data_IF_380515046982
#
_entry.id   IF_380515046982
#
_cell.length_a   1.000
_cell.length_b   1.000
_cell.length_c   1.000
_cell.angle_alpha   90.00
_cell.angle_beta   90.00
_cell.angle_gamma   90.00
#
_symmetry.space_group_name_H-M   'P 1'
#
loop_
_entity.id
_entity.type
_entity.pdbx_description
1 polymer ?
#
# COMPACT_ATOMS: atom_id res chain seq x y z
N UNK A 1 -45.76 53.08 -4.28
CA UNK A 1 -47.04 53.94 -4.70
C UNK A 1 -48.49 53.40 -4.08
N UNK A 2 -48.05 53.48 -2.59
CA UNK A 2 -49.46 53.46 -1.50
C UNK A 2 -49.98 54.94 -0.97
N UNK A 3 -48.26 55.42 -1.26
CA UNK A 3 -49.20 57.23 -0.51
C UNK A 3 -49.84 58.04 -1.43
N UNK A 4 -50.62 57.93 -2.26
CA UNK A 4 -51.37 58.64 -2.91
C UNK A 4 -52.33 58.47 -2.52
N UNK A 5 -52.54 57.06 -2.28
CA UNK A 5 -54.70 56.69 -1.85
C UNK A 5 -55.13 57.39 -0.53
N UNK A 6 -54.40 57.54 0.53
CA UNK A 6 -55.11 57.70 1.28
C UNK A 6 -55.19 59.12 1.98
N UNK A 7 -55.34 60.08 0.53
CA UNK A 7 -55.48 62.09 0.71
C UNK A 7 -56.65 62.67 0.26
N UNK A 8 -57.66 61.81 -0.78
CA UNK A 8 -58.61 62.50 -1.71
C UNK A 8 -60.01 61.82 -0.58
N UNK A 9 -60.22 62.49 0.23
CA UNK A 9 -61.82 62.63 0.55
C UNK A 9 -62.95 62.75 -0.59
N UNK A 10 -63.36 62.56 -0.77
CA UNK A 10 -64.57 62.42 -1.58
C UNK A 10 -65.52 63.73 -1.06
N UNK A 11 -65.66 63.92 0.02
CA UNK A 11 -66.36 65.35 1.21
C UNK A 11 -65.78 66.45 1.09
N UNK A 12 -64.18 66.51 0.26
CA UNK A 12 -63.43 67.77 0.20
C UNK A 12 -64.12 68.48 -1.27
N UNK A 13 -64.88 67.96 -2.21
CA UNK A 13 -65.26 68.06 -3.22
C UNK A 13 -66.67 68.91 -3.30
N UNK A 14 -67.65 68.73 -1.99
CA UNK A 14 -69.02 69.34 -1.27
C UNK A 14 -68.23 70.81 -0.44
N UNK A 15 -68.62 71.90 -0.71
CA UNK A 15 -68.46 73.56 -0.35
C UNK A 15 -68.81 73.06 1.32
N UNK A 16 -67.81 73.18 2.41
CA UNK A 16 -67.80 72.73 3.43
C UNK A 16 -68.02 73.70 4.51
N UNK A 17 -69.81 74.29 4.41
CA UNK A 17 -70.34 75.11 5.87
C UNK A 17 -71.19 74.47 5.99
N UNK A 18 -72.00 73.49 6.05
CA UNK A 18 -73.16 73.34 6.88
C UNK A 18 -73.64 71.47 6.67
N UNK A 19 -72.73 70.67 6.62
CA UNK A 19 -72.63 68.87 6.67
C UNK A 19 -71.92 68.26 7.67
N UNK A 20 -72.86 67.74 8.93
CA UNK A 20 -72.74 67.30 10.40
C UNK A 20 -72.03 66.14 9.36
N UNK A 21 -71.05 65.50 9.93
CA UNK A 21 -69.82 64.66 9.63
C UNK A 21 -70.87 63.18 9.83
N UNK A 22 -72.06 62.79 11.00
CA UNK A 22 -72.77 61.59 11.17
C UNK A 22 -74.02 61.97 10.17
N UNK A 23 -74.24 62.64 9.42
CA UNK A 23 -75.93 62.60 9.07
C UNK A 23 -75.74 62.09 7.31
N UNK A 24 -76.74 61.00 7.33
CA UNK A 24 -76.79 60.48 5.62
C UNK A 24 -76.53 61.60 4.50
N UNK A 25 -75.82 61.56 3.78
CA UNK A 25 -76.12 62.51 2.12
C UNK A 25 -77.36 62.38 1.90
N UNK A 26 -78.10 63.82 1.36
CA UNK A 26 -78.92 63.56 0.71
C UNK A 26 -78.97 63.53 -0.45
N UNK A 27 -80.33 62.79 -1.10
CA UNK A 27 -80.31 61.87 -2.80
C UNK A 27 -79.89 63.33 -3.68
N UNK A 28 -79.98 64.72 -3.26
CA UNK A 28 -79.47 65.59 -4.55
C UNK A 28 -77.81 65.99 -4.03
N UNK A 29 -77.67 65.55 -2.94
CA UNK A 29 -75.84 65.79 -1.96
C UNK A 29 -75.32 64.98 -3.11
N UNK A 30 -75.73 63.97 -2.93
CA UNK A 30 -75.18 62.25 -4.02
C UNK A 30 -74.79 62.45 -5.70
N UNK A 31 -76.08 63.27 -5.92
CA UNK A 31 -76.19 64.13 -7.65
C UNK A 31 -75.20 65.22 -7.97
N UNK A 32 -75.22 65.91 -6.65
CA UNK A 32 -74.32 66.94 -7.06
C UNK A 32 -72.61 66.42 -6.53
N UNK A 33 -72.11 65.42 -6.03
CA UNK A 33 -71.47 65.06 -5.63
C UNK A 33 -70.77 64.30 -7.10
N UNK A 34 -71.52 63.24 -7.44
CA UNK A 34 -71.16 62.62 -8.81
C UNK A 34 -70.78 63.68 -10.07
N UNK A 35 -71.69 64.89 -10.44
CA UNK A 35 -71.61 65.81 -11.29
C UNK A 35 -70.33 66.43 -11.47
N UNK A 36 -69.71 66.71 -9.82
CA UNK A 36 -68.59 67.52 -9.46
C UNK A 36 -67.12 66.33 -9.80
N UNK A 37 -67.66 65.00 -9.08
CA UNK A 37 -66.51 64.12 -9.39
C UNK A 37 -66.33 64.05 -10.73
N UNK A 38 -67.36 64.16 -11.81
CA UNK A 38 -67.69 63.78 -13.40
C UNK A 38 -66.61 64.94 -13.65
N UNK A 39 -66.74 66.27 -13.15
CA UNK A 39 -66.47 67.61 -13.99
C UNK A 39 -64.81 67.53 -13.26
N UNK A 40 -64.43 67.29 -12.46
CA UNK A 40 -63.26 67.03 -11.75
C UNK A 40 -62.71 66.00 -12.41
N UNK A 41 -63.17 64.57 -12.95
CA UNK A 41 -62.71 63.73 -13.46
C UNK A 41 -62.30 64.03 -15.33
N UNK A 42 -62.83 64.70 -15.69
CA UNK A 42 -62.69 65.45 -16.90
C UNK A 42 -61.84 66.63 -17.42
N UNK A 43 -61.72 67.56 -15.95
CA UNK A 43 -60.82 68.50 -15.48
C UNK A 43 -59.01 67.81 -15.61
N UNK A 44 -58.93 66.71 -14.79
CA UNK A 44 -58.24 65.71 -14.87
C UNK A 44 -57.26 65.18 -15.86
N UNK A 45 -58.41 64.43 -16.58
CA UNK A 45 -58.22 64.09 -18.07
C UNK A 45 -57.73 65.20 -19.17
N UNK A 46 -58.26 66.65 -18.94
CA UNK A 46 -57.79 67.16 -19.50
C UNK A 46 -56.43 67.80 -19.50
N UNK A 47 -56.46 67.94 -18.26
CA UNK A 47 -54.75 68.30 -17.33
C UNK A 47 -53.82 67.89 -17.72
N UNK A 48 -53.87 66.40 -17.98
CA UNK A 48 -52.74 65.30 -17.83
C UNK A 48 -52.79 65.15 -19.55
N UNK A 49 -54.02 65.33 -20.10
CA UNK A 49 -53.74 65.12 -21.98
C UNK A 49 -53.42 66.54 -22.37
N UNK A 50 -53.41 67.71 -21.60
CA UNK A 50 -52.42 69.15 -21.92
C UNK A 50 -51.06 69.04 -21.76
N UNK A 51 -51.04 67.96 -20.80
CA UNK A 51 -49.54 68.32 -20.44
C UNK A 51 -48.87 66.93 -21.02
N UNK A 52 -49.49 65.97 -21.80
CA UNK A 52 -48.69 65.29 -22.68
C UNK A 52 -48.97 66.06 -23.86
N UNK A 53 -49.70 67.12 -24.24
CA UNK A 53 -49.27 67.03 -25.54
C UNK A 53 -48.25 68.21 -25.44
N UNK A 54 -48.43 69.49 -24.16
CA UNK A 54 -47.10 70.36 -23.91
C UNK A 54 -45.90 70.07 -24.32
N UNK A 55 -45.98 68.38 -23.65
CA UNK A 55 -44.18 67.91 -23.46
C UNK A 55 -44.28 66.46 -24.81
N UNK A 56 -45.11 66.62 -25.28
CA UNK A 56 -44.85 65.95 -26.56
C UNK A 56 -43.28 65.32 -27.09
N UNK A 57 -42.86 66.84 -27.32
CA UNK A 57 -41.77 66.30 -27.84
C UNK A 57 -40.45 65.85 -27.08
N UNK A 58 -40.41 66.14 -25.94
CA UNK A 58 -39.88 65.42 -24.45
C UNK A 58 -39.88 64.50 -24.65
N UNK A 59 -41.34 63.64 -24.22
CA UNK A 59 -41.63 62.21 -24.69
C UNK A 59 -40.97 61.67 -25.52
N UNK A 60 -41.57 62.23 -26.98
CA UNK A 60 -41.06 60.99 -28.15
C UNK A 60 -39.73 61.18 -28.22
N UNK A 61 -38.72 62.41 -27.63
CA UNK A 61 -37.20 62.45 -27.54
C UNK A 61 -36.72 61.12 -26.54
N UNK A 62 -37.55 60.63 -25.20
CA UNK A 62 -37.34 60.03 -24.12
C UNK A 62 -37.49 58.91 -24.87
N UNK A 63 -38.43 58.32 -25.79
CA UNK A 63 -39.05 56.96 -26.15
C UNK A 63 -38.15 56.64 -26.97
N UNK A 64 -37.83 57.55 -28.36
CA UNK A 64 -36.36 57.60 -29.11
C UNK A 64 -35.35 56.85 -28.76
N UNK A 65 -35.05 58.08 -27.77
CA UNK A 65 -33.07 57.26 -26.99
C UNK A 65 -33.56 56.08 -26.56
N UNK A 66 -35.13 55.64 -25.78
CA UNK A 66 -34.94 54.21 -25.25
C UNK A 66 -34.97 53.20 -26.29
N UNK A 67 -35.80 53.64 -27.44
CA UNK A 67 -35.56 52.65 -28.65
C UNK A 67 -34.05 52.53 -29.02
N UNK A 68 -33.54 53.50 -29.59
CA UNK A 68 -32.09 53.50 -29.48
C UNK A 68 -31.01 52.89 -28.85
N UNK A 69 -30.99 52.66 -27.56
CA UNK A 69 -30.25 52.03 -26.69
C UNK A 69 -30.88 50.61 -26.56
N UNK A 70 -31.94 50.58 -26.85
CA UNK A 70 -32.85 49.02 -26.53
C UNK A 70 -31.88 48.45 -28.42
N UNK A 71 -32.26 49.05 -29.36
CA UNK A 71 -31.97 48.29 -30.36
C UNK A 71 -29.96 48.14 -29.96
N UNK A 72 -29.27 49.54 -29.89
CA UNK A 72 -28.05 48.83 -29.58
C UNK A 72 -27.02 48.01 -28.34
N UNK A 73 -28.21 47.44 -27.56
CA UNK A 73 -27.94 46.38 -26.76
C UNK A 73 -28.27 45.03 -27.34
N UNK A 74 -29.29 44.98 -28.53
CA UNK A 74 -29.17 44.09 -28.80
C UNK A 74 -28.05 44.27 -29.94
N UNK A 75 -28.06 44.62 -30.88
CA UNK A 75 -26.68 44.87 -31.64
C UNK A 75 -25.29 43.82 -31.06
N UNK A 76 -25.22 44.43 -29.63
CA UNK A 76 -24.20 44.43 -29.12
C UNK A 76 -24.16 42.57 -28.35
N UNK A 77 -25.27 42.25 -27.91
CA UNK A 77 -25.69 40.62 -28.15
C UNK A 77 -25.75 39.74 -29.03
N UNK A 78 -25.93 40.28 -30.75
CA UNK A 78 -26.12 39.93 -31.79
C UNK A 78 -24.06 39.50 -31.85
N UNK A 79 -23.41 40.89 -31.51
CA UNK A 79 -21.61 40.66 -32.04
C UNK A 79 -21.17 39.88 -31.09
N UNK A 80 -21.92 39.62 -29.94
CA UNK A 80 -21.23 38.77 -28.72
C UNK A 80 -21.30 37.38 -28.93
N UNK A 81 -22.31 36.94 -29.41
CA UNK A 81 -23.22 35.62 -30.12
C UNK A 81 -21.86 35.29 -30.89
N UNK A 82 -22.04 36.14 -32.19
CA UNK A 82 -21.30 35.94 -33.73
C UNK A 82 -19.91 35.59 -32.96
N UNK A 83 -18.96 36.12 -32.35
CA UNK A 83 -17.87 36.23 -31.58
C UNK A 83 -18.15 34.68 -30.91
N UNK A 84 -18.52 34.40 -29.94
CA UNK A 84 -19.00 33.33 -29.45
C UNK A 84 -18.84 32.08 -30.41
N UNK A 85 -19.93 31.88 -31.33
CA UNK A 85 -19.84 31.08 -32.18
C UNK A 85 -18.67 31.00 -33.29
N UNK A 86 -17.93 32.40 -33.32
CA UNK A 86 -16.28 31.74 -33.96
C UNK A 86 -15.81 31.19 -33.61
N UNK A 87 -15.29 31.25 -31.85
CA UNK A 87 -14.37 30.58 -30.86
C UNK A 87 -14.81 29.38 -30.55
N UNK A 88 -16.37 29.47 -30.51
CA UNK A 88 -16.57 27.86 -30.61
C UNK A 88 -16.15 26.60 -32.12
N UNK A 89 -16.41 27.39 -32.61
CA UNK A 89 -16.06 26.28 -33.87
C UNK A 89 -14.96 26.73 -34.35
N UNK A 90 -14.25 26.81 -33.90
CA UNK A 90 -12.75 27.08 -34.64
C UNK A 90 -11.87 25.57 -34.39
N UNK A 91 -11.81 25.16 -35.36
CA UNK A 91 -11.02 24.01 -35.33
C UNK A 91 -9.97 23.79 -34.66
N UNK A 92 -9.49 24.69 -33.98
CA UNK A 92 -7.72 24.93 -33.06
C UNK A 92 -8.39 24.83 -31.57
N UNK A 93 -9.41 25.36 -31.28
CA UNK A 93 -10.15 24.77 -29.98
C UNK A 93 -10.25 23.47 -29.69
N UNK A 94 -11.27 22.79 -30.32
CA UNK A 94 -10.88 21.76 -30.65
C UNK A 94 -9.45 20.64 -30.66
N UNK A 95 -8.43 20.94 -31.47
CA UNK A 95 -7.39 20.60 -31.58
C UNK A 95 -6.96 20.47 -30.22
N UNK A 96 -6.65 21.94 -29.76
CA UNK A 96 -5.57 21.92 -28.47
C UNK A 96 -6.33 21.71 -27.20
N UNK A 97 -7.74 21.09 -27.80
CA UNK A 97 -8.47 19.94 -26.14
C UNK A 97 -7.83 18.78 -27.00
N UNK A 98 -7.82 18.51 -27.60
CA UNK A 98 -7.36 16.86 -28.09
C UNK A 98 -5.95 16.94 -27.88
N UNK A 99 -5.30 17.93 -28.28
CA UNK A 99 -3.64 17.68 -27.63
C UNK A 99 -3.65 18.08 -26.03
N UNK A 100 -4.12 18.25 -25.62
CA UNK A 100 -4.39 18.53 -23.98
C UNK A 100 -4.77 16.78 -23.56
N UNK A 101 -5.82 16.40 -24.11
CA UNK A 101 -6.32 15.17 -23.65
C UNK A 101 -5.22 13.90 -24.09
N UNK A 102 -4.23 14.06 -24.87
CA UNK A 102 -3.17 13.22 -25.45
C UNK A 102 -2.25 13.19 -24.34
N UNK A 103 -1.60 14.63 -24.36
CA UNK A 103 -0.81 15.00 -22.98
C UNK A 103 -1.22 14.39 -21.81
N UNK A 104 -2.19 14.47 -21.40
CA UNK A 104 -2.80 14.01 -20.23
C UNK A 104 -2.46 12.62 -20.29
N UNK A 105 -3.04 11.91 -21.30
CA UNK A 105 -3.11 10.26 -21.11
C UNK A 105 -1.23 9.83 -21.27
N UNK A 106 -0.65 10.40 -22.15
CA UNK A 106 0.94 10.28 -22.59
C UNK A 106 1.24 10.43 -20.84
N UNK A 107 1.20 11.47 -20.48
CA UNK A 107 2.00 11.70 -18.82
C UNK A 107 1.50 11.03 -17.81
N UNK A 108 0.37 10.50 -17.81
CA UNK A 108 -0.28 9.59 -16.92
C UNK A 108 0.71 7.71 -17.04
N UNK A 109 0.61 7.49 -18.51
CA UNK A 109 1.66 6.19 -18.81
C UNK A 109 2.98 6.36 -18.40
N UNK A 110 3.86 7.44 -18.72
CA UNK A 110 5.14 7.94 -18.32
C UNK A 110 5.16 7.56 -16.91
N UNK A 111 4.33 8.42 -16.05
CA UNK A 111 4.10 8.14 -14.61
C UNK A 111 3.99 6.63 -13.70
N UNK A 112 3.32 5.78 -14.68
CA UNK A 112 2.99 4.41 -14.72
C UNK A 112 4.30 3.50 -15.15
N UNK A 113 5.25 4.15 -15.96
CA UNK A 113 6.60 2.98 -16.35
C UNK A 113 7.40 3.70 -15.59
N UNK A 114 7.88 5.06 -14.62
CA UNK A 114 8.74 5.05 -14.10
C UNK A 114 8.42 4.33 -12.92
N UNK A 115 7.64 4.32 -12.23
CA UNK A 115 6.82 3.35 -11.32
C UNK A 115 7.63 1.92 -11.32
N UNK A 116 7.22 1.64 -12.86
CA UNK A 116 7.26 0.34 -12.51
C UNK A 116 9.24 0.01 -13.15
N UNK A 117 9.36 1.22 -13.56
CA UNK A 117 10.95 1.03 -13.34
C UNK A 117 12.10 1.58 -12.47
N UNK A 118 11.15 2.16 -11.32
CA UNK A 118 11.86 2.03 -9.89
C UNK A 118 11.50 0.67 -9.09
N UNK A 119 10.84 0.21 -9.87
CA UNK A 119 10.07 -1.38 -9.15
C UNK A 119 11.32 -2.56 -9.70
N UNK A 120 11.79 -2.19 -10.81
CA UNK A 120 12.54 -3.27 -11.63
C UNK A 120 14.03 -2.62 -11.57
N UNK A 121 14.31 -1.44 -11.22
CA UNK A 121 15.36 -1.56 -10.34
C UNK A 121 15.73 -2.13 -9.14
N UNK A 122 14.95 -1.71 -8.38
CA UNK A 122 14.88 -2.62 -7.46
C UNK A 122 14.83 -3.98 -7.13
N UNK A 123 14.45 -4.57 -8.27
CA UNK A 123 14.31 -6.03 -8.17
C UNK A 123 15.86 -6.52 -8.67
N UNK A 124 16.50 -5.33 -9.67
CA UNK A 124 17.78 -5.72 -9.95
C UNK A 124 19.13 -5.56 -8.98
N UNK A 125 18.78 -4.39 -8.37
CA UNK A 125 19.68 -4.09 -6.87
C UNK A 125 19.68 -5.68 -6.17
N UNK A 126 17.94 -6.20 -5.46
CA UNK A 126 18.02 -7.10 -4.79
C UNK A 126 18.57 -8.40 -5.47
N UNK A 127 18.36 -8.50 -6.11
CA UNK A 127 18.76 -10.05 -7.62
C UNK A 127 20.51 -9.86 -7.01
N UNK A 128 20.99 -8.80 -7.68
CA UNK A 128 22.02 -8.25 -7.11
C UNK A 128 22.93 -8.98 -5.88
N UNK A 129 22.19 -8.08 -4.82
CA UNK A 129 22.80 -8.65 -3.57
C UNK A 129 22.55 -9.99 -3.00
N UNK A 130 21.83 -10.62 -3.53
CA UNK A 130 21.20 -12.44 -3.37
C UNK A 130 22.68 -12.74 -4.34
N UNK A 131 22.79 -12.40 -5.55
CA UNK A 131 23.60 -13.10 -6.26
C UNK A 131 25.38 -13.30 -5.88
N UNK A 132 25.29 -12.12 -4.90
CA UNK A 132 26.69 -11.84 -4.06
C UNK A 132 26.86 -12.82 -2.49
N UNK A 133 25.60 -13.22 -2.14
CA UNK A 133 24.88 -14.39 -0.83
C UNK A 133 25.56 -15.41 -1.74
N UNK A 134 24.87 -16.04 -3.13
CA UNK A 134 24.86 -17.37 -3.85
C UNK A 134 26.53 -17.87 -4.33
N UNK A 135 27.13 -16.32 -4.46
CA UNK A 135 28.99 -16.83 -4.53
C UNK A 135 29.29 -16.79 -3.62
N UNK A 136 29.05 -16.16 -2.49
CA UNK A 136 29.71 -16.43 -0.91
C UNK A 136 29.72 -18.31 -0.69
N UNK A 137 28.59 -18.48 -0.73
CA UNK A 137 27.79 -19.50 -0.59
C UNK A 137 29.04 -20.52 -0.96
N UNK A 138 28.78 -20.57 -2.69
CA UNK A 138 29.69 -21.36 -3.59
C UNK A 138 30.91 -21.54 -3.66
N UNK A 139 31.61 -20.12 -2.50
CA UNK A 139 33.05 -20.38 -2.32
C UNK A 139 33.11 -20.85 -0.94
N UNK A 140 32.29 -21.27 -0.24
CA UNK A 140 32.47 -21.92 1.35
C UNK A 140 32.29 -21.03 2.29
N UNK A 141 32.18 -19.91 2.04
CA UNK A 141 31.94 -18.67 3.11
C UNK A 141 30.53 -18.39 3.96
N UNK A 142 30.17 -19.88 4.14
CA UNK A 142 28.74 -19.67 4.64
C UNK A 142 27.92 -19.26 5.71
N UNK A 143 28.83 -18.30 6.62
CA UNK A 143 28.75 -17.16 7.78
C UNK A 143 28.29 -16.19 6.99
N UNK A 144 29.02 -15.58 6.10
CA UNK A 144 29.27 -14.50 5.38
C UNK A 144 27.84 -14.42 4.63
N UNK A 145 27.67 -15.17 4.20
CA UNK A 145 26.48 -15.70 3.10
C UNK A 145 25.24 -15.72 3.82
N UNK A 146 25.38 -16.24 5.26
CA UNK A 146 24.34 -16.03 6.13
C UNK A 146 23.68 -14.62 6.37
N UNK A 147 24.84 -14.21 7.40
CA UNK A 147 24.66 -12.44 7.56
C UNK A 147 24.53 -11.89 6.54
N UNK A 148 24.91 -11.73 5.08
CA UNK A 148 24.88 -11.09 4.05
C UNK A 148 22.96 -11.48 3.88
N UNK A 149 22.46 -12.18 3.91
CA UNK A 149 21.44 -12.91 4.06
C UNK A 149 20.13 -12.12 4.99
N UNK A 150 20.63 -12.21 6.23
CA UNK A 150 19.84 -11.60 6.88
C UNK A 150 19.73 -10.11 7.21
N UNK A 151 20.86 -9.29 6.49
CA UNK A 151 21.35 -7.77 6.08
C UNK A 151 20.26 -7.74 5.46
N UNK A 152 20.27 -8.51 4.54
CA UNK A 152 18.77 -8.28 2.51
C UNK A 152 17.57 -8.14 3.33
N UNK A 153 17.17 -9.08 4.32
CA UNK A 153 16.08 -9.17 5.02
C UNK A 153 16.16 -7.95 5.46
N UNK A 154 16.76 -7.81 7.21
CA UNK A 154 16.64 -6.22 7.10
C UNK A 154 16.61 -5.21 6.27
N UNK A 155 17.32 -5.02 5.61
CA UNK A 155 17.28 -3.83 4.63
C UNK A 155 15.63 -3.72 4.01
N UNK A 156 15.15 -5.31 3.57
CA UNK A 156 14.00 -4.82 3.13
C UNK A 156 12.61 -4.45 3.61
N UNK A 157 13.03 -4.55 5.12
CA UNK A 157 12.12 -4.38 6.17
C UNK A 157 12.44 -2.73 6.87
N UNK A 158 13.68 -2.11 6.59
CA UNK A 158 13.90 -0.82 6.90
C UNK A 158 13.93 0.16 5.83
N UNK A 159 14.10 -0.27 4.56
CA UNK A 159 14.32 0.66 3.42
C UNK A 159 12.68 1.52 3.17
N UNK A 160 12.42 2.30 3.86
CA UNK A 160 11.21 3.36 3.60
C UNK A 160 11.67 4.33 2.33
N UNK A 161 11.54 3.50 1.48
CA UNK A 161 12.01 4.22 0.20
C UNK A 161 11.24 5.51 0.21
N UNK A 162 11.86 6.88 -0.18
CA UNK A 162 11.33 8.12 -0.12
C UNK A 162 10.11 7.64 -1.20
N UNK A 163 9.16 8.00 -1.62
CA UNK A 163 8.20 8.71 -2.01
C UNK A 163 8.47 9.83 -2.07
N UNK A 164 8.77 10.68 -3.21
CA UNK A 164 9.10 12.36 -3.51
C UNK A 164 8.49 12.88 -2.47
N UNK A 165 8.84 13.57 -1.87
CA UNK A 165 8.76 15.02 -0.95
C UNK A 165 7.19 15.72 -1.54
N UNK A 166 6.06 15.35 -1.18
CA UNK A 166 4.91 16.12 -1.47
C UNK A 166 4.13 15.98 -0.72
N UNK A 167 4.36 17.70 0.13
CA UNK A 167 3.42 18.25 0.52
C UNK A 167 1.85 17.97 0.28
N UNK A 168 0.74 17.12 1.66
CA UNK A 168 -1.09 17.66 1.42
C UNK A 168 -1.45 16.95 0.14
N UNK A 169 -1.96 16.27 1.16
CA UNK A 169 -3.35 15.23 0.65
C UNK A 169 -3.26 14.20 -0.24
N UNK A 170 -3.69 13.17 -0.44
CA UNK A 170 -4.16 12.42 -1.56
C UNK A 170 -3.82 10.91 -1.33
N UNK A 171 -4.22 10.32 -1.08
CA UNK A 171 -4.93 8.88 -1.57
C UNK A 171 -4.30 7.77 -0.72
N UNK A 172 -5.48 6.66 0.24
CA UNK A 172 -5.63 5.77 0.24
C UNK A 172 -5.31 3.73 -0.76
N UNK A 173 -5.04 4.89 -2.46
CA UNK A 173 -4.50 4.16 -2.96
C UNK A 173 -3.58 3.65 -3.12
N UNK A 174 -2.44 4.60 -2.97
CA UNK A 174 -0.90 4.46 -2.38
C UNK A 174 -0.39 3.48 -1.83
N UNK A 175 -0.93 3.13 -0.44
CA UNK A 175 -1.10 2.41 0.55
C UNK A 175 -1.08 0.95 -0.30
N UNK A 176 -1.91 0.42 -0.67
CA UNK A 176 -2.20 -0.69 -1.05
C UNK A 176 -0.90 -1.43 -2.26
N UNK A 177 -0.70 0.33 -3.08
CA UNK A 177 0.59 -0.92 -4.18
C UNK A 177 2.07 -0.27 -3.21
N UNK A 178 1.76 0.30 -2.40
CA UNK A 178 3.35 -0.04 -1.78
C UNK A 178 3.10 -1.27 -0.62
N UNK A 179 2.12 -1.67 0.00
CA UNK A 179 1.91 -3.08 0.89
C UNK A 179 1.97 -4.12 -0.59
N UNK A 180 1.84 -3.89 -1.42
CA UNK A 180 1.70 -5.23 -3.14
C UNK A 180 3.21 -4.96 -3.25
N UNK A 181 4.09 -4.06 -3.00
CA UNK A 181 5.01 -3.77 -3.44
C UNK A 181 6.48 -4.56 -2.23
N UNK A 182 5.66 -4.43 -1.07
CA UNK A 182 6.40 -4.78 0.26
C UNK A 182 6.33 -6.52 0.41
N UNK A 183 4.87 -6.55 0.14
CA UNK A 183 4.60 -8.22 -0.17
C UNK A 183 5.50 -8.96 -1.25
N UNK A 184 5.39 -8.44 -2.59
CA UNK A 184 6.39 -9.20 -3.26
C UNK A 184 7.95 -9.47 -2.97
N UNK A 185 8.12 -8.22 -2.43
CA UNK A 185 10.06 -8.11 -2.27
C UNK A 185 9.95 -8.69 -0.78
N UNK A 186 9.06 -9.08 0.14
CA UNK A 186 9.39 -10.13 1.45
C UNK A 186 8.76 -11.89 0.62
N UNK A 187 8.13 -11.81 -0.07
CA UNK A 187 7.87 -13.21 -0.61
C UNK A 187 9.56 -13.46 -1.23
N UNK A 188 9.59 -12.71 -2.37
CA UNK A 188 10.92 -13.33 -3.22
C UNK A 188 12.53 -13.08 -2.10
N UNK A 189 12.16 -12.37 -0.93
CA UNK A 189 13.81 -12.76 -0.18
C UNK A 189 13.27 -14.40 0.62
N UNK A 190 12.09 -14.02 1.20
CA UNK A 190 11.79 -15.33 1.98
C UNK A 190 12.16 -16.67 0.93
N UNK A 191 11.73 -16.76 0.25
CA UNK A 191 11.82 -17.88 -1.32
C UNK A 191 13.47 -18.11 -1.07
N UNK A 192 14.33 -17.27 -1.00
CA UNK A 192 16.12 -17.19 -1.25
C UNK A 192 16.75 -17.73 -0.03
N UNK A 193 16.22 -17.24 0.75
CA UNK A 193 16.25 -17.40 2.09
C UNK A 193 16.19 -18.73 2.60
N UNK A 194 15.01 -19.32 2.30
CA UNK A 194 14.36 -20.36 2.65
C UNK A 194 15.76 -21.40 1.83
N UNK A 195 15.68 -21.69 0.61
CA UNK A 195 17.06 -21.77 -0.20
C UNK A 195 18.44 -22.20 0.79
N UNK A 196 18.74 -20.96 1.46
CA UNK A 196 19.94 -21.16 2.19
C UNK A 196 19.72 -22.13 3.47
N UNK A 197 18.52 -21.47 4.57
CA UNK A 197 18.22 -22.71 5.24
C UNK A 197 18.34 -23.95 5.06
N UNK A 198 17.74 -24.59 3.35
CA UNK A 198 17.75 -26.09 3.39
C UNK A 198 19.09 -26.30 2.94
N UNK A 199 19.68 -25.49 2.58
CA UNK A 199 21.47 -26.22 2.04
C UNK A 199 22.40 -26.53 3.66
N UNK A 200 21.97 -25.22 4.50
CA UNK A 200 22.36 -25.06 5.61
C UNK A 200 21.78 -26.88 6.58
N UNK A 201 20.65 -26.92 5.87
CA UNK A 201 20.34 -28.06 7.05
C UNK A 201 20.69 -29.56 6.31
N UNK A 202 20.30 -29.55 5.00
CA UNK A 202 21.61 -30.57 4.03
C UNK A 202 22.93 -30.71 4.58
N UNK A 203 23.68 -29.61 4.90
CA UNK A 203 24.98 -29.63 5.29
C UNK A 203 24.98 -30.13 6.93
N UNK A 204 23.75 -30.00 7.55
CA UNK A 204 23.97 -30.65 8.74
C UNK A 204 23.49 -32.50 8.78
N UNK A 205 22.35 -32.55 7.77
CA UNK A 205 22.47 -33.82 7.38
C UNK A 205 23.64 -34.89 7.30
N UNK A 206 24.17 -34.40 6.47
CA UNK A 206 25.43 -34.82 6.20
C UNK A 206 26.80 -34.52 6.80
N UNK A 207 26.79 -33.84 8.01
CA UNK A 207 27.66 -33.85 8.87
C UNK A 207 27.55 -35.13 9.80
N UNK A 208 25.95 -35.21 10.49
CA UNK A 208 26.05 -36.65 11.14
C UNK A 208 25.10 -37.56 10.84
N UNK A 209 25.84 -38.63 10.06
CA UNK A 209 25.16 -40.05 9.76
C UNK A 209 25.10 -40.83 10.33
N UNK A 210 24.20 -41.63 9.90
CA UNK A 210 23.60 -42.77 11.22
C UNK A 210 23.79 -43.68 10.05
N UNK A 211 24.62 -44.81 10.25
CA UNK A 211 24.86 -46.20 9.53
C UNK A 211 23.85 -47.13 10.33
N UNK A 212 22.58 -47.61 9.85
CA UNK A 212 22.06 -48.49 10.06
C UNK A 212 22.45 -49.97 10.03
N UNK A 213 23.18 -50.53 8.40
CA UNK A 213 23.68 -51.50 8.80
C UNK A 213 24.87 -52.09 9.21
N UNK A 214 26.07 -51.11 9.87
CA UNK A 214 27.11 -51.39 10.17
C UNK A 214 26.73 -50.78 11.50
N UNK A 215 26.13 -49.98 12.24
CA UNK A 215 25.38 -49.19 13.92
C UNK A 215 26.91 -48.61 14.07
N UNK A 216 26.81 -47.96 13.04
CA UNK A 216 27.73 -46.38 13.07
C UNK A 216 27.40 -44.98 13.23
N UNK A 217 27.64 -44.43 14.27
CA UNK A 217 27.40 -42.97 14.16
C UNK A 217 29.00 -42.03 13.56
N UNK A 218 28.53 -41.62 12.75
CA UNK A 218 29.54 -41.10 12.05
C UNK A 218 29.28 -38.97 12.19
N UNK A 219 30.36 -38.48 12.62
CA UNK A 219 30.33 -37.18 12.41
C UNK A 219 31.85 -36.62 11.34
N UNK A 220 31.26 -35.92 10.29
CA UNK A 220 31.83 -35.30 9.51
C UNK A 220 32.32 -33.69 10.02
N UNK A 221 33.43 -33.41 9.95
CA UNK A 221 33.94 -32.00 10.64
C UNK A 221 34.21 -31.34 9.20
N UNK A 222 34.63 -31.95 8.45
CA UNK A 222 34.70 -31.45 7.14
C UNK A 222 33.92 -31.68 6.29
N UNK A 223 33.10 -30.85 5.35
CA UNK A 223 31.43 -31.18 4.73
C UNK A 223 32.06 -30.79 3.39
N UNK A 224 31.21 -31.67 2.23
CA UNK A 224 31.60 -31.44 1.09
C UNK A 224 29.94 -31.54 0.48
N UNK A 225 29.28 -30.50 -0.34
CA UNK A 225 28.18 -31.22 -0.78
C UNK A 225 27.57 -29.88 -1.95
N UNK A 226 26.78 -30.33 -2.88
CA UNK A 226 26.71 -29.93 -4.09
C UNK A 226 27.96 -29.27 -4.72
N UNK A 227 28.81 -29.68 -4.59
CA UNK A 227 30.04 -29.23 -5.49
C UNK A 227 30.99 -27.92 -4.47
N UNK A 228 30.28 -27.44 -3.27
CA UNK A 228 31.01 -26.63 -2.55
C UNK A 228 32.09 -28.32 -1.58
N UNK A 229 32.84 -27.51 -1.67
CA UNK A 229 34.26 -28.49 -0.76
C UNK A 229 34.66 -27.62 0.22
N UNK A 230 35.19 -28.30 0.98
CA UNK A 230 35.89 -28.06 2.51
C UNK A 230 35.34 -27.04 3.43
N UNK A 231 34.13 -26.93 3.80
CA UNK A 231 33.03 -26.38 5.03
C UNK A 231 33.19 -27.10 5.87
N UNK A 232 34.13 -26.42 6.86
CA UNK A 232 33.81 -26.82 8.28
C UNK A 232 32.50 -26.88 9.01
N UNK A 233 31.99 -27.84 9.93
CA UNK A 233 30.97 -28.05 10.75
C UNK A 233 30.89 -27.32 11.45
N UNK A 234 31.84 -26.70 12.59
CA UNK A 234 31.88 -25.20 13.09
C UNK A 234 30.89 -24.02 12.39
N UNK A 235 31.45 -23.80 11.06
CA UNK A 235 30.93 -22.86 10.35
C UNK A 235 29.23 -22.79 9.79
N UNK A 236 28.89 -23.60 9.67
CA UNK A 236 27.74 -24.88 9.48
C UNK A 236 26.88 -24.44 10.43
N UNK A 237 27.11 -24.41 12.19
CA UNK A 237 26.64 -24.37 13.30
C UNK A 237 26.83 -22.99 13.39
N UNK A 238 27.32 -22.14 13.26
CA UNK A 238 27.41 -20.41 13.16
C UNK A 238 26.65 -19.94 12.16
N UNK A 239 26.65 -20.06 10.72
CA UNK A 239 25.77 -20.04 10.11
C UNK A 239 24.63 -20.32 10.40
N UNK A 240 23.79 -21.34 10.97
CA UNK A 240 22.84 -21.57 11.12
C UNK A 240 21.82 -20.77 12.60
N UNK A 241 22.99 -20.55 13.55
CA UNK A 241 22.26 -19.26 14.97
C UNK A 241 22.12 -18.32 13.85
N UNK A 242 22.82 -17.51 12.99
CA UNK A 242 22.36 -16.03 12.37
C UNK A 242 20.91 -16.29 12.14
N UNK A 243 21.11 -17.54 11.11
CA UNK A 243 19.75 -17.85 10.33
C UNK A 243 18.55 -18.11 11.26
N UNK A 244 18.54 -18.23 12.84
CA UNK A 244 17.62 -18.53 13.17
C UNK A 244 17.60 -19.83 13.51
N UNK A 245 18.24 -21.01 12.53
CA UNK A 245 17.46 -22.54 12.49
C UNK A 245 18.29 -23.48 13.33
N UNK A 246 19.18 -23.03 13.91
CA UNK A 246 20.15 -24.26 14.49
C UNK A 246 19.29 -25.16 15.38
N UNK A 247 18.46 -24.67 16.27
CA UNK A 247 17.44 -25.91 16.84
C UNK A 247 16.92 -26.53 15.98
N UNK A 248 16.36 -26.35 14.80
CA UNK A 248 15.68 -27.00 14.02
C UNK A 248 16.62 -27.89 13.65
N UNK A 249 17.98 -27.55 13.26
CA UNK A 249 18.74 -28.82 13.05
C UNK A 249 19.33 -29.82 13.71
N UNK A 250 19.69 -29.36 14.82
CA UNK A 250 19.81 -29.78 16.40
C UNK A 250 18.42 -31.12 16.57
N UNK A 251 17.29 -30.15 16.66
CA UNK A 251 16.12 -31.22 16.07
C UNK A 251 15.95 -32.15 15.41
N UNK A 252 16.49 -32.12 14.24
CA UNK A 252 16.24 -33.03 12.98
C UNK A 252 17.44 -34.12 13.63
N UNK A 253 18.62 -33.87 14.21
CA UNK A 253 20.03 -34.88 14.39
C UNK A 253 19.24 -35.66 15.59
N UNK A 254 18.66 -35.33 16.32
CA UNK A 254 18.43 -35.68 17.77
C UNK A 254 17.42 -36.54 17.28
N UNK A 255 16.23 -36.63 16.14
CA UNK A 255 15.37 -37.17 15.87
C UNK A 255 15.90 -38.55 15.02
N UNK A 256 16.83 -38.31 14.13
CA UNK A 256 17.98 -39.53 13.93
C UNK A 256 18.81 -40.37 14.58
N UNK A 257 18.88 -39.66 15.77
CA UNK A 257 19.40 -40.54 16.74
C UNK A 257 18.83 -41.47 17.61
N UNK A 258 18.16 -40.40 17.87
CA UNK A 258 16.72 -42.18 18.59
C UNK A 258 16.16 -42.76 17.82
N UNK A 259 15.67 -42.86 16.62
CA UNK A 259 15.34 -43.51 15.11
C UNK A 259 16.99 -44.66 15.04
N UNK A 260 17.64 -44.39 14.91
CA UNK A 260 18.91 -45.10 14.14
C UNK A 260 20.14 -45.55 15.32
N UNK A 261 19.91 -44.58 16.14
CA UNK A 261 21.30 -45.22 17.11
C UNK A 261 20.54 -45.66 18.87
N UNK A 262 19.28 -45.29 19.62
CA UNK A 262 18.88 -45.25 20.40
C UNK A 262 17.92 -46.50 20.51
N UNK A 263 16.69 -46.75 19.25
CA UNK A 263 15.78 -47.37 19.38
C UNK A 263 16.60 -49.04 18.99
N UNK A 264 17.61 -49.08 18.19
CA UNK A 264 18.48 -50.48 17.89
C UNK A 264 19.11 -50.66 19.41
N UNK A 265 19.83 -50.05 20.03
CA UNK A 265 20.35 -50.10 21.19
C UNK A 265 19.77 -51.09 22.48
N UNK A 266 18.01 -50.11 22.33
CA UNK A 266 16.70 -50.91 23.27
C UNK A 266 16.41 -51.92 22.81
N UNK A 267 16.31 -52.20 21.76
CA UNK A 267 15.83 -53.68 20.85
C UNK A 267 16.41 -54.87 20.73
N UNK A 268 18.00 -54.91 20.73
CA UNK A 268 18.94 -55.35 21.19
C UNK A 268 18.85 -56.27 22.19
N UNK A 269 18.51 -56.12 23.13
CA UNK A 269 18.72 -56.79 24.86
C UNK A 269 19.44 -57.39 24.96
N UNK A 270 20.77 -57.28 24.64
CA UNK A 270 22.46 -57.67 25.14
C UNK A 270 23.41 -56.29 24.95
N UNK A 271 24.41 -56.33 26.05
CA UNK A 271 25.01 -55.75 26.18
C UNK A 271 25.95 -54.78 24.89
N UNK A 272 26.22 -53.88 24.81
CA UNK A 272 26.60 -53.11 24.11
C UNK A 272 27.98 -52.67 24.72
N UNK A 273 29.33 -52.73 23.28
CA UNK A 273 30.56 -51.85 23.49
C UNK A 273 30.61 -50.81 22.64
N UNK A 274 31.41 -49.64 22.80
CA UNK A 274 31.00 -48.46 21.70
C UNK A 274 33.30 -48.57 21.51
N UNK A 275 32.97 -48.72 20.40
CA UNK A 275 34.90 -48.09 19.68
C UNK A 275 34.62 -46.83 18.97
N UNK A 276 35.44 -45.80 19.38
CA UNK A 276 35.40 -44.32 19.19
C UNK A 276 36.37 -44.69 17.78
N UNK A 277 36.67 -44.72 16.70
CA UNK A 277 37.79 -44.22 15.95
C UNK A 277 37.76 -42.67 15.25
N UNK A 278 38.98 -42.49 15.35
CA UNK A 278 39.19 -40.63 14.85
C UNK A 278 40.13 -41.18 13.54
N UNK A 279 39.61 -40.29 12.48
CA UNK A 279 39.97 -40.27 11.49
C UNK A 279 40.86 -39.11 11.12
N UNK A 280 42.10 -39.21 11.14
CA UNK A 280 42.63 -38.39 10.95
C UNK A 280 43.63 -38.11 9.85
N UNK A 281 43.62 -37.33 8.62
CA UNK A 281 44.32 -37.34 7.80
C UNK A 281 45.44 -35.69 7.56
N UNK A 282 46.39 -35.75 7.15
CA UNK A 282 47.17 -34.77 7.31
C UNK A 282 47.42 -33.07 7.47
N UNK A 283 46.92 -33.25 8.66
CA UNK A 283 46.34 -31.76 9.02
C UNK A 283 45.54 -31.55 10.09
N UNK A 284 44.63 -32.47 10.34
CA UNK A 284 43.36 -31.77 11.15
C UNK A 284 42.70 -33.49 11.49
N UNK A 285 41.61 -33.02 12.46
CA UNK A 285 40.32 -34.55 12.16
C UNK A 285 39.72 -34.39 11.89
N UNK A 286 39.03 -35.48 10.49
CA UNK A 286 38.22 -34.83 9.03
C UNK A 286 37.07 -35.78 9.77
N UNK A 287 36.77 -36.42 10.55
CA UNK A 287 35.45 -37.85 10.91
C UNK A 287 36.09 -38.07 12.28
N UNK A 288 34.59 -38.53 13.24
CA UNK A 288 34.42 -39.54 14.10
C UNK A 288 33.83 -40.19 14.30
N UNK A 289 34.11 -41.22 14.45
CA UNK A 289 33.48 -42.54 14.34
C UNK A 289 33.14 -43.21 15.47
N UNK A 290 31.59 -43.29 15.88
CA UNK A 290 31.20 -44.28 16.99
C UNK A 290 30.57 -45.54 16.54
N UNK A 291 31.69 -46.69 16.98
CA UNK A 291 30.64 -47.98 16.12
C UNK A 291 30.01 -48.75 17.78
N UNK A 292 29.11 -49.77 17.92
CA UNK A 292 28.10 -49.95 18.64
C UNK A 292 28.35 -51.30 18.33
N UNK A 293 28.99 -51.76 19.05
CA UNK A 293 29.72 -53.39 18.98
C UNK A 293 28.73 -54.31 19.69
N UNK A 294 28.39 -55.30 19.57
CA UNK A 294 27.51 -56.59 20.97
C UNK A 294 28.73 -56.61 22.05
N UNK A 295 28.50 -56.97 22.66
CA UNK A 295 29.78 -57.20 23.67
C UNK A 295 29.86 -58.65 23.71
N UNK A 296 31.12 -59.13 23.87
CA UNK A 296 32.05 -60.35 24.10
C UNK A 296 31.46 -61.57 25.07
N UNK A 297 30.85 -60.68 26.58
CA UNK A 297 31.15 -61.35 27.05
C UNK A 297 29.21 -61.99 27.41
N UNK A 298 29.22 -63.60 27.25
CA UNK A 298 28.31 -63.95 27.53
C UNK A 298 27.17 -64.64 28.29
N UNK A 299 27.84 -64.03 29.72
CA UNK A 299 27.23 -64.65 31.05
C UNK A 299 25.93 -63.13 31.06
N UNK A 300 25.52 -62.19 30.51
CA UNK A 300 24.16 -61.26 30.85
C UNK A 300 22.99 -61.64 29.98
N UNK A 301 22.29 -62.56 30.64
CA UNK A 301 20.62 -62.74 30.16
C UNK A 301 19.91 -61.67 30.56
N UNK A 302 20.18 -61.11 31.64
CA UNK A 302 19.34 -59.88 31.88
C UNK A 302 20.19 -58.81 31.73
N UNK A 303 19.82 -57.64 30.61
CA UNK A 303 20.18 -56.81 30.79
C UNK A 303 19.50 -55.72 31.90
N UNK A 304 20.35 -55.35 32.96
CA UNK A 304 19.95 -54.10 33.20
C UNK A 304 19.33 -53.45 32.69
N UNK A 305 18.26 -52.57 32.95
CA UNK A 305 18.14 -50.80 32.68
C UNK A 305 19.13 -50.07 32.74
N UNK A 306 19.49 -50.23 34.15
CA UNK A 306 21.24 -49.12 34.09
C UNK A 306 22.18 -49.44 32.93
N UNK A 307 21.91 -50.70 32.23
CA UNK A 307 23.08 -50.78 30.76
C UNK A 307 23.04 -50.50 29.85
N UNK A 308 21.74 -49.83 29.37
CA UNK A 308 20.89 -49.70 28.61
C UNK A 308 20.95 -47.91 28.64
N UNK A 309 20.70 -47.50 30.13
CA UNK A 309 20.54 -46.13 30.27
C UNK A 309 21.90 -45.47 30.23
N UNK A 310 23.27 -46.24 30.62
CA UNK A 310 24.74 -45.64 30.35
C UNK A 310 25.17 -45.96 28.37
N UNK A 311 24.62 -46.72 27.76
CA UNK A 311 24.65 -46.61 26.37
C UNK A 311 23.93 -45.79 26.20
N UNK A 312 22.63 -45.34 26.43
CA UNK A 312 22.15 -44.04 25.88
C UNK A 312 23.08 -43.02 26.17
N UNK A 313 23.27 -42.63 27.14
CA UNK A 313 24.30 -41.20 27.80
C UNK A 313 25.24 -41.36 27.07
N UNK A 314 25.97 -42.55 26.75
CA UNK A 314 27.26 -42.43 25.86
C UNK A 314 27.04 -42.32 24.06
N UNK A 315 25.61 -42.43 23.26
CA UNK A 315 25.52 -42.28 22.60
C UNK A 315 25.36 -40.32 22.52
N UNK A 316 24.80 -40.19 23.37
CA UNK A 316 24.21 -38.19 23.44
C UNK A 316 25.63 -37.69 23.45
N UNK A 317 26.25 -38.01 25.09
CA UNK A 317 27.75 -37.72 25.32
C UNK A 317 28.73 -37.70 23.92
N UNK A 318 29.01 -38.30 23.31
CA UNK A 318 29.78 -38.58 22.14
C UNK A 318 29.14 -37.77 20.74
N UNK A 319 28.14 -37.42 20.90
CA UNK A 319 27.61 -36.41 19.50
C UNK A 319 27.57 -35.10 20.38
N UNK A 320 27.28 -34.83 21.48
CA UNK A 320 27.66 -33.51 21.88
C UNK A 320 28.74 -33.46 21.90
N UNK A 321 29.93 -33.93 22.30
CA UNK A 321 31.41 -33.62 22.27
C UNK A 321 31.66 -33.37 21.09
N UNK A 322 31.38 -34.17 19.86
CA UNK A 322 31.81 -34.13 18.73
C UNK A 322 30.82 -33.15 18.03
N UNK A 323 29.64 -32.15 18.29
CA UNK A 323 29.34 -31.16 17.40
C UNK A 323 29.87 -29.72 18.31
N UNK A 324 29.92 -29.68 19.46
CA UNK A 324 30.79 -28.58 19.91
C UNK A 324 31.46 -28.48 20.81
N UNK A 325 32.76 -29.62 20.65
CA UNK A 325 34.17 -29.29 21.43
C UNK A 325 34.88 -30.03 20.18
#
# INVERSE_FOLDING_TARGET
MDVLFNSIDVRDLLSSHDLDESSPLSAPDLRLLIDRLQVHSLHIKSKVRHYVLSHHHDFASLFAQCSDAVSTSQNLSDRVSDLLTILSDHPIVAEIRDVVEEIGQTRREAREKRELLDLVRAIVELSEELRSVWEDVGAGRVVEAAQAGEEAEGGVAGRRWCGGRASGVWGVKEGMEKLQKRKFRSFYVNSELFMIQDLLVRFMENAVRFDQQHNEVRVNYLLSLNGIEGVELRTVLKAMDVVGILDYGLAKVADKMIKYAIIPVVKRRSNVSFVEDINQEKGGIMETILRIVPSSDPEIENVDGESIFSAIIHIIEFIYRSLFF
#
